data_IF_222462138006
#
_entry.id   IF_222462138006
#
_cell.length_a   1.000
_cell.length_b   1.000
_cell.length_c   1.000
_cell.angle_alpha   90.00
_cell.angle_beta   90.00
_cell.angle_gamma   90.00
#
_symmetry.space_group_name_H-M   'P 1'
#
loop_
_entity.id
_entity.type
_entity.pdbx_description
1 polymer ?
#
# COMPACT_ATOMS: atom_id res chain seq x y z
N UNK A 1 12.99 -21.19 26.56
CA UNK A 1 13.45 -19.82 26.68
C UNK A 1 12.52 -18.71 26.05
N UNK A 2 12.50 -17.57 26.31
CA UNK A 2 11.94 -16.41 25.26
C UNK A 2 12.45 -15.76 25.05
N UNK A 3 13.22 -15.48 23.99
CA UNK A 3 13.97 -14.75 23.17
C UNK A 3 13.06 -13.55 22.47
N UNK A 4 13.18 -12.12 22.48
CA UNK A 4 12.55 -10.91 21.63
C UNK A 4 13.57 -9.94 21.14
N UNK A 5 13.12 -10.22 19.99
CA UNK A 5 14.40 -9.34 19.02
C UNK A 5 13.27 -8.24 17.74
N UNK A 6 13.46 -7.64 17.51
CA UNK A 6 13.26 -6.55 16.27
C UNK A 6 13.83 -7.07 15.12
N UNK A 7 13.14 -6.09 14.16
CA UNK A 7 13.05 -7.11 12.77
C UNK A 7 14.69 -6.56 12.00
N UNK A 8 15.47 -5.27 12.64
CA UNK A 8 16.58 -5.13 12.42
C UNK A 8 17.81 -6.48 12.93
N UNK A 9 17.39 -6.99 14.25
CA UNK A 9 18.20 -7.90 14.56
C UNK A 9 18.10 -9.32 13.52
N UNK A 10 16.77 -9.86 13.39
CA UNK A 10 16.42 -10.58 12.57
C UNK A 10 17.19 -10.87 11.36
N UNK A 11 16.95 -10.24 10.34
CA UNK A 11 17.40 -9.68 9.35
C UNK A 11 19.09 -8.68 9.22
N UNK A 12 20.01 -9.08 9.86
CA UNK A 12 21.09 -7.87 9.67
C UNK A 12 21.78 -8.09 8.24
N UNK A 13 22.40 -6.50 8.02
CA UNK A 13 23.05 -6.76 6.96
C UNK A 13 24.44 -6.91 7.37
N UNK A 14 25.50 -7.64 6.42
CA UNK A 14 25.15 -8.30 5.75
C UNK A 14 24.50 -9.76 5.88
N UNK A 15 23.07 -10.87 5.57
CA UNK A 15 23.88 -11.01 3.76
C UNK A 15 22.82 -10.86 3.14
N UNK A 16 21.80 -10.45 3.92
CA UNK A 16 20.53 -10.34 2.92
C UNK A 16 20.76 -8.89 2.04
N UNK A 17 20.57 -8.71 0.30
CA UNK A 17 20.68 -7.32 -0.81
C UNK A 17 19.39 -6.47 0.21
N UNK A 18 19.74 -5.45 -0.22
CA UNK A 18 18.89 -3.90 0.63
C UNK A 18 17.87 -3.93 0.03
N UNK A 19 17.39 -4.25 -0.87
CA UNK A 19 16.20 -4.66 -1.90
C UNK A 19 15.37 -5.55 -1.33
N UNK A 20 16.10 -6.53 -0.92
CA UNK A 20 15.11 -7.72 -0.29
C UNK A 20 14.83 -7.32 1.15
N UNK A 21 15.65 -6.81 2.11
CA UNK A 21 15.25 -6.54 3.47
C UNK A 21 14.50 -5.72 3.31
N UNK A 22 14.45 -4.80 2.45
CA UNK A 22 13.05 -3.34 2.33
C UNK A 22 11.98 -3.88 1.99
N UNK A 23 11.95 -5.16 1.06
CA UNK A 23 11.13 -5.76 0.99
C UNK A 23 10.28 -6.31 2.31
N UNK A 24 10.85 -7.26 3.27
CA UNK A 24 10.23 -7.89 4.04
C UNK A 24 10.27 -6.94 5.20
N UNK A 25 10.84 -5.91 5.52
CA UNK A 25 10.56 -4.49 6.68
C UNK A 25 9.21 -4.38 6.35
N UNK A 26 8.99 -3.42 5.09
CA UNK A 26 8.02 -3.40 4.34
C UNK A 26 6.63 -4.38 4.75
N UNK A 27 6.61 -5.41 4.53
CA UNK A 27 5.76 -6.39 4.83
C UNK A 27 5.15 -6.77 5.95
N UNK A 28 6.51 -6.73 7.26
CA UNK A 28 6.40 -7.06 8.43
C UNK A 28 5.67 -5.87 9.40
N UNK A 29 5.82 -4.72 8.49
CA UNK A 29 5.35 -3.15 8.94
C UNK A 29 4.04 -3.50 8.88
N UNK A 30 3.51 -3.35 7.72
CA UNK A 30 2.07 -3.99 7.02
C UNK A 30 1.37 -4.79 7.69
N UNK A 31 1.92 -6.00 8.12
CA UNK A 31 1.53 -6.83 9.16
C UNK A 31 1.11 -6.43 10.42
N UNK A 32 1.92 -5.90 11.06
CA UNK A 32 2.31 -5.22 12.39
C UNK A 32 1.15 -4.33 12.27
N UNK A 33 0.82 -3.07 11.48
CA UNK A 33 0.07 -1.92 11.39
C UNK A 33 -1.38 -2.73 11.45
N UNK A 34 -1.54 -3.99 10.59
CA UNK A 34 -3.09 -4.12 10.47
C UNK A 34 -3.45 -5.01 12.06
N UNK A 35 -2.70 -5.47 12.60
CA UNK A 35 -2.88 -6.57 13.62
C UNK A 35 -3.49 -5.28 14.93
N UNK A 36 -2.52 -4.26 15.06
CA UNK A 36 -2.46 -2.80 16.18
C UNK A 36 -3.60 -2.58 15.61
N UNK A 37 -4.15 -2.46 14.34
CA UNK A 37 -5.12 -1.65 13.54
C UNK A 37 -6.47 -1.99 14.40
N UNK A 38 -6.28 -3.60 14.31
CA UNK A 38 -7.99 -4.25 14.91
C UNK A 38 -7.92 -4.00 15.73
N UNK A 39 -6.99 -3.95 16.53
CA UNK A 39 -6.95 -3.69 18.40
C UNK A 39 -7.39 -1.97 18.64
N UNK A 40 -6.90 -1.58 17.79
CA UNK A 40 -7.35 -0.16 17.88
C UNK A 40 -8.70 0.29 17.69
N UNK A 41 -9.27 -0.30 16.91
CA UNK A 41 -10.89 -0.95 16.13
C UNK A 41 -11.45 -1.20 17.15
N UNK A 42 -11.19 -2.20 18.14
CA UNK A 42 -11.67 -2.88 19.14
C UNK A 42 -11.54 -1.83 20.47
N UNK A 43 -10.34 -0.95 20.45
CA UNK A 43 -10.67 0.01 21.16
C UNK A 43 -11.63 1.23 21.54
N UNK A 44 -11.84 1.63 20.11
CA UNK A 44 -12.48 2.54 19.56
C UNK A 44 -14.23 2.35 19.76
N UNK A 45 -14.33 0.98 19.85
CA UNK A 45 -15.18 0.45 19.22
C UNK A 45 -16.18 0.34 17.55
N UNK A 46 -15.12 1.22 17.06
CA UNK A 46 -15.57 1.41 15.50
C UNK A 46 -14.59 0.68 14.33
N UNK A 47 -15.03 0.31 13.02
CA UNK A 47 -14.87 -0.69 12.25
C UNK A 47 -14.57 -0.04 11.32
N UNK A 48 -14.71 1.47 10.92
CA UNK A 48 -14.52 1.94 9.98
C UNK A 48 -13.14 2.92 9.54
N UNK A 49 -12.45 3.16 9.10
CA UNK A 49 -11.54 4.09 8.41
C UNK A 49 -11.99 5.15 7.70
N UNK A 50 -11.67 6.44 7.99
CA UNK A 50 -11.96 7.48 6.43
C UNK A 50 -10.58 6.92 5.74
N UNK A 51 -10.86 6.88 4.54
CA UNK A 51 -12.38 8.31 4.10
C UNK A 51 -13.76 6.86 3.92
N UNK A 52 -13.59 5.57 4.22
CA UNK A 52 -14.87 4.70 3.99
C UNK A 52 -15.59 4.23 5.66
N UNK A 53 -16.75 5.42 5.63
CA UNK A 53 -17.28 6.48 5.36
C UNK A 53 -16.38 7.80 5.19
N UNK A 54 -16.93 8.45 4.21
CA UNK A 54 -16.08 9.91 4.65
C UNK A 54 -16.42 10.73 6.08
N UNK A 55 -17.33 9.98 6.59
CA UNK A 55 -17.80 10.80 7.83
C UNK A 55 -16.85 9.84 8.82
N UNK A 56 -16.13 8.78 8.49
CA UNK A 56 -15.23 7.94 9.64
C UNK A 56 -14.58 8.22 10.25
N UNK A 57 -14.64 8.54 11.38
CA UNK A 57 -14.04 9.44 12.59
C UNK A 57 -12.44 8.92 13.40
N UNK A 58 -12.29 8.06 12.41
CA UNK A 58 -10.36 7.29 12.59
C UNK A 58 -10.13 7.32 11.46
N UNK A 59 -8.65 7.92 11.03
CA UNK A 59 -7.69 8.27 9.82
C UNK A 59 -6.85 7.01 10.21
N UNK A 60 -6.42 6.10 9.62
CA UNK A 60 -5.42 5.17 9.38
C UNK A 60 -4.53 5.46 8.20
N UNK A 61 -3.16 5.39 8.23
CA UNK A 61 -2.10 5.55 7.20
C UNK A 61 -2.05 3.86 6.43
N UNK A 62 -3.25 4.03 6.13
CA UNK A 62 -3.47 2.36 5.32
C UNK A 62 -1.87 1.61 4.13
N UNK A 63 -0.96 2.16 4.05
CA UNK A 63 -0.25 1.70 3.10
C UNK A 63 -0.59 2.07 1.75
N UNK A 64 -1.94 3.72 1.50
CA UNK A 64 -2.26 3.85 0.33
C UNK A 64 -1.56 3.70 -0.60
N UNK A 65 -0.17 4.24 -0.08
CA UNK A 65 0.35 4.91 -1.59
C UNK A 65 0.36 6.09 -1.79
N UNK A 66 1.03 6.71 -3.31
CA UNK A 66 0.82 8.14 -2.97
C UNK A 66 -0.55 9.00 -3.15
N UNK A 67 -1.52 8.69 -2.62
CA UNK A 67 -2.68 9.42 -2.05
C UNK A 67 -3.07 9.42 -0.18
N UNK A 68 -1.87 8.85 0.38
CA UNK A 68 -1.70 8.98 1.81
C UNK A 68 -2.02 10.35 1.93
N UNK A 69 -1.05 11.33 1.65
CA UNK A 69 -1.06 12.93 1.88
C UNK A 69 -2.32 13.26 1.69
N UNK A 70 -2.72 13.42 0.59
CA UNK A 70 -3.81 13.83 0.26
C UNK A 70 -5.01 13.32 1.53
N UNK A 71 -5.43 11.90 1.51
CA UNK A 71 -6.57 11.62 2.29
C UNK A 71 -6.21 11.79 3.92
N UNK A 72 -4.62 12.22 4.29
CA UNK A 72 -4.85 12.65 5.39
C UNK A 72 -5.09 14.06 5.67
N UNK A 73 -4.58 15.00 4.89
CA UNK A 73 -5.01 16.64 4.44
C UNK A 73 -6.88 16.29 4.38
N UNK A 74 -6.99 15.86 3.73
CA UNK A 74 -8.66 15.62 3.72
C UNK A 74 -9.47 15.23 4.86
N UNK A 75 -8.87 14.20 5.73
CA UNK A 75 -9.30 14.18 7.13
C UNK A 75 -9.04 15.48 7.90
N UNK A 76 -8.18 15.98 7.73
CA UNK A 76 -7.98 17.33 8.63
C UNK A 76 -8.51 18.02 8.72
N UNK A 77 -9.06 18.78 7.55
CA UNK A 77 -10.02 20.04 6.71
C UNK A 77 -10.96 19.39 7.34
N UNK A 78 -11.70 18.10 6.94
CA UNK A 78 -12.80 17.27 7.37
C UNK A 78 -13.56 17.64 8.65
N UNK A 79 -12.36 17.37 9.58
CA UNK A 79 -12.48 17.37 10.96
C UNK A 79 -12.46 18.67 11.65
N UNK A 80 -12.12 19.37 11.19
CA UNK A 80 -11.43 20.76 11.61
C UNK A 80 -11.93 21.85 10.88
N UNK A 81 -13.05 22.30 10.15
CA UNK A 81 -13.48 23.38 8.99
C UNK A 81 -12.95 24.42 9.15
N UNK A 82 -12.50 24.58 10.13
CA UNK A 82 -12.11 26.64 10.54
C UNK A 82 -10.79 26.10 10.44
N UNK A 83 -9.80 25.07 10.26
CA UNK A 83 -8.59 25.14 10.13
C UNK A 83 -8.06 26.09 8.84
N UNK A 84 -6.74 26.83 8.58
CA UNK A 84 -6.58 27.25 8.19
C UNK A 84 -6.07 26.50 6.80
N UNK A 85 -6.92 26.24 5.91
CA UNK A 85 -6.75 25.05 4.48
C UNK A 85 -4.77 25.28 3.75
N UNK A 86 -4.65 26.73 3.51
CA UNK A 86 -3.14 26.95 2.84
C UNK A 86 -2.13 27.05 3.57
N UNK A 87 -2.49 27.11 4.91
CA UNK A 87 -0.81 27.16 5.53
C UNK A 87 -1.48 25.69 5.78
N UNK A 88 -2.12 24.82 5.94
CA UNK A 88 -1.94 23.43 6.23
C UNK A 88 -0.85 22.46 5.24
N UNK A 89 -1.44 23.02 3.96
CA UNK A 89 -1.42 22.92 3.02
C UNK A 89 0.35 23.14 2.63
N UNK A 90 0.43 23.95 2.89
CA UNK A 90 1.96 24.77 2.67
C UNK A 90 3.07 23.97 3.87
N UNK A 91 2.52 23.90 4.93
CA UNK A 91 3.07 23.52 6.22
C UNK A 91 3.66 21.71 5.26
N UNK A 92 2.51 21.00 5.21
CA UNK A 92 2.80 19.95 4.36
C UNK A 92 3.33 19.53 2.80
N UNK A 93 4.03 20.69 2.84
CA UNK A 93 4.54 20.75 1.42
C UNK A 93 5.88 21.41 1.53
N UNK A 94 6.07 22.16 2.68
CA UNK A 94 7.36 22.70 2.99
C UNK A 94 8.63 21.70 4.00
N UNK A 95 7.24 20.87 4.73
CA UNK A 95 7.80 19.80 5.83
C UNK A 95 8.43 18.67 5.42
N UNK A 96 8.88 19.08 4.06
CA UNK A 96 9.51 17.39 2.96
C UNK A 96 10.77 16.66 4.22
N UNK A 97 10.46 15.32 4.51
CA UNK A 97 11.52 14.97 5.17
C UNK A 97 11.99 14.07 3.56
N UNK A 98 13.21 14.46 3.05
CA UNK A 98 14.14 13.50 2.76
C UNK A 98 13.97 12.03 2.93
N UNK A 99 12.90 11.49 2.97
CA UNK A 99 13.27 10.35 3.52
C UNK A 99 13.91 8.94 2.53
N UNK A 100 14.41 7.91 2.38
CA UNK A 100 14.80 7.17 1.53
C UNK A 100 13.49 6.36 0.50
N UNK A 101 12.32 7.02 0.77
CA UNK A 101 11.27 6.74 -0.04
C UNK A 101 10.71 7.61 -0.34
N UNK A 102 10.84 8.90 -0.58
CA UNK A 102 10.71 9.97 -1.00
C UNK A 102 8.71 10.60 -0.59
N UNK A 103 8.39 10.08 1.36
CA UNK A 103 7.64 10.46 2.02
C UNK A 103 7.44 12.22 1.85
N UNK A 104 6.89 13.12 1.50
CA UNK A 104 6.71 14.11 1.37
C UNK A 104 6.45 14.59 2.63
N UNK A 105 5.89 14.05 3.37
CA UNK A 105 5.22 14.12 4.71
C UNK A 105 4.99 13.15 5.92
N UNK A 106 5.25 13.06 7.16
CA UNK A 106 4.96 12.72 8.45
C UNK A 106 3.35 12.49 8.74
N UNK A 107 2.73 11.35 8.33
CA UNK A 107 1.57 10.89 9.03
C UNK A 107 1.37 9.86 9.73
N UNK A 108 0.87 10.33 10.73
CA UNK A 108 0.92 8.99 11.81
C UNK A 108 -0.22 7.79 11.30
N UNK A 109 0.04 6.43 11.51
CA UNK A 109 -0.48 5.65 11.12
C UNK A 109 -1.71 5.23 11.99
N UNK A 110 -2.27 6.08 13.28
CA UNK A 110 -3.71 6.13 13.07
C UNK A 110 -4.08 7.14 13.71
N UNK A 111 -4.76 8.04 13.63
CA UNK A 111 -5.63 8.97 14.38
C UNK A 111 -7.11 8.84 14.11
N UNK A 112 -7.66 9.40 15.71
CA UNK A 112 -8.92 9.33 15.90
C UNK A 112 -9.67 10.84 16.22
N UNK A 113 -10.34 11.05 16.40
CA UNK A 113 -11.31 12.21 16.25
C UNK A 113 -12.04 12.32 17.44
N UNK A 114 -12.62 11.14 17.42
CA UNK A 114 -13.84 11.22 18.75
C UNK A 114 -13.57 10.28 19.70
N UNK A 115 -13.99 10.44 21.17
CA UNK A 115 -14.28 9.45 22.18
C UNK A 115 -14.26 8.09 21.41
N UNK A 116 -13.36 7.36 21.99
CA UNK A 116 -12.52 7.24 23.06
C UNK A 116 -11.01 7.75 22.93
N UNK A 117 -10.87 7.80 21.51
CA UNK A 117 -9.76 9.05 21.36
C UNK A 117 -9.16 10.12 21.73
N UNK A 118 -10.55 10.83 21.25
CA UNK A 118 -10.49 12.21 21.34
C UNK A 118 -9.14 13.25 21.03
N UNK A 119 -9.40 13.49 19.61
CA UNK A 119 -8.27 13.92 18.84
C UNK A 119 -6.68 13.43 19.51
N UNK A 120 -6.44 12.38 19.24
CA UNK A 120 -5.29 12.37 19.57
C UNK A 120 -4.85 11.02 18.19
N UNK A 121 -3.29 10.86 17.92
CA UNK A 121 -2.65 10.10 17.33
C UNK A 121 -1.60 9.19 17.63
N UNK A 122 -1.52 8.26 16.66
CA UNK A 122 -0.19 7.00 17.04
C UNK A 122 0.21 6.82 15.99
N UNK A 123 1.73 6.12 16.26
CA UNK A 123 2.55 5.39 15.30
C UNK A 123 3.10 4.58 15.85
N UNK A 124 3.54 2.95 14.88
CA UNK A 124 3.78 1.92 15.16
C UNK A 124 4.87 1.67 14.29
N UNK A 125 6.24 1.78 15.27
CA UNK A 125 7.78 1.48 15.07
C UNK A 125 8.03 -0.11 15.07
N UNK A 126 8.94 -0.54 14.65
CA UNK A 126 9.56 -2.10 15.03
C UNK A 126 10.43 -1.11 16.34
N UNK A 127 10.25 -2.14 17.47
CA UNK A 127 11.12 -1.37 18.68
C UNK A 127 10.92 -2.21 19.84
N UNK A 128 11.62 -1.85 20.96
CA UNK A 128 11.53 -2.54 22.43
C UNK A 128 10.89 -1.25 23.11
N UNK A 129 9.88 -1.57 23.78
CA UNK A 129 8.99 -0.49 24.69
C UNK A 129 9.65 0.44 25.72
N UNK A 130 10.84 0.01 26.00
CA UNK A 130 11.88 0.47 27.07
C UNK A 130 13.10 0.93 26.63
N UNK A 131 13.30 1.43 25.11
CA UNK A 131 14.84 1.81 24.61
C UNK A 131 14.31 2.90 23.01
N UNK A 132 14.85 3.72 23.15
CA UNK A 132 14.47 4.90 22.46
C UNK A 132 14.54 4.23 21.18
N UNK A 133 13.33 5.01 20.44
CA UNK A 133 13.24 4.74 19.49
C UNK A 133 13.03 6.07 18.21
N UNK A 134 13.98 6.50 18.20
CA UNK A 134 14.80 7.55 17.24
C UNK A 134 13.79 8.04 15.71
N UNK A 135 13.66 6.78 15.10
CA UNK A 135 12.62 6.90 13.92
C UNK A 135 11.33 7.49 14.93
N UNK A 136 10.83 6.57 15.22
CA UNK A 136 9.40 7.06 15.96
C UNK A 136 9.43 8.32 16.28
N UNK A 137 10.03 8.73 17.37
CA UNK A 137 10.16 9.76 18.34
C UNK A 137 10.07 11.17 17.30
N UNK A 138 11.03 11.03 16.09
CA UNK A 138 11.16 11.97 14.82
C UNK A 138 9.95 12.25 14.40
N UNK A 139 9.15 10.73 13.87
CA UNK A 139 7.98 10.79 13.56
C UNK A 139 6.67 11.80 14.21
N UNK A 140 6.70 11.24 15.40
CA UNK A 140 5.76 11.78 16.29
C UNK A 140 5.99 13.37 16.37
N UNK A 141 7.14 13.62 17.09
CA UNK A 141 7.74 15.26 16.82
C UNK A 141 7.17 15.85 15.82
N UNK A 142 7.32 15.90 14.76
CA UNK A 142 7.26 15.85 13.18
C UNK A 142 5.85 16.48 12.94
N UNK A 143 4.55 15.30 13.37
CA UNK A 143 3.18 15.30 13.37
C UNK A 143 2.70 16.71 14.78
N UNK A 144 3.45 16.03 15.61
CA UNK A 144 2.93 16.92 16.88
C UNK A 144 3.16 18.77 16.27
N UNK A 145 4.10 18.36 16.04
CA UNK A 145 4.50 20.36 15.56
C UNK A 145 4.12 20.44 14.25
N UNK A 146 3.33 19.85 13.70
CA UNK A 146 2.59 20.11 12.09
C UNK A 146 0.94 20.63 12.63
N UNK A 147 0.25 19.82 13.86
CA UNK A 147 -0.75 19.77 14.74
C UNK A 147 -0.49 21.48 15.20
N UNK A 148 0.50 22.03 15.92
CA UNK A 148 0.70 22.95 16.50
C UNK A 148 0.90 24.48 15.82
N UNK A 149 1.69 24.23 14.35
CA UNK A 149 1.55 25.26 13.98
C UNK A 149 0.46 25.27 12.84
N UNK A 150 -0.54 24.39 12.94
CA UNK A 150 -1.72 24.64 12.24
C UNK A 150 -3.06 25.27 13.33
N UNK A 151 -2.59 24.84 14.22
CA UNK A 151 -3.57 25.01 15.84
C UNK A 151 -4.57 23.99 15.75
N UNK A 152 -4.59 22.83 14.89
CA UNK A 152 -5.02 21.49 14.90
C UNK A 152 -5.16 20.85 16.36
N UNK A 153 -6.34 20.02 16.69
CA UNK A 153 -6.37 19.95 18.47
C UNK A 153 -5.78 18.16 18.36
N UNK A 154 -5.05 17.83 17.97
CA UNK A 154 -4.33 16.77 17.64
C UNK A 154 -2.99 16.51 18.38
N UNK A 155 -3.05 15.72 19.45
CA UNK A 155 -1.46 15.14 20.12
C UNK A 155 -1.50 13.87 20.51
N UNK A 156 -0.24 13.38 20.31
CA UNK A 156 0.06 12.24 20.94
C UNK A 156 -0.71 11.25 21.66
N UNK A 157 -0.94 10.12 20.73
CA UNK A 157 -1.99 9.76 21.73
C UNK A 157 -1.56 8.69 23.58
N UNK A 158 -2.39 8.81 24.41
CA UNK A 158 -2.24 8.50 25.78
C UNK A 158 -3.14 7.55 26.44
N UNK A 159 -4.39 7.72 25.57
CA UNK A 159 -5.50 6.84 26.60
C UNK A 159 -5.23 5.92 25.84
N UNK A 160 -5.28 5.00 24.91
CA UNK A 160 -4.88 3.81 24.34
C UNK A 160 -3.27 3.13 24.68
N UNK A 161 -3.60 1.99 25.56
CA UNK A 161 -2.62 1.26 25.90
C UNK A 161 -2.50 -0.19 25.50
N UNK A 162 -2.43 -0.10 24.17
CA UNK A 162 -2.28 -1.56 23.42
C UNK A 162 -1.14 -2.44 24.17
N UNK A 163 -1.55 -3.69 24.34
CA UNK A 163 -0.81 -4.85 24.39
C UNK A 163 -0.90 -5.93 24.56
N UNK A 164 -0.54 -6.67 22.79
CA UNK A 164 -0.78 -7.61 22.50
C UNK A 164 -0.04 -8.89 21.92
N UNK A 165 -0.44 -9.75 21.59
CA UNK A 165 0.18 -11.16 21.20
C UNK A 165 -0.57 -11.29 19.90
N UNK A 166 0.21 -11.85 18.59
CA UNK A 166 -0.55 -12.59 18.10
C UNK A 166 0.41 -14.03 17.86
N UNK A 167 -0.07 -15.00 17.68
CA UNK A 167 0.95 -16.01 17.31
C UNK A 167 0.87 -16.68 16.00
N UNK A 168 2.45 -16.37 15.05
CA UNK A 168 2.84 -17.30 14.06
C UNK A 168 2.82 -17.87 13.49
N UNK A 169 3.59 -18.88 14.62
CA UNK A 169 3.87 -20.69 14.37
C UNK A 169 3.83 -20.80 15.60
N UNK A 170 3.18 -21.88 15.68
CA UNK A 170 3.22 -22.87 17.04
C UNK A 170 3.23 -24.48 16.56
N UNK A 171 4.36 -24.67 16.85
CA UNK A 171 4.89 -26.27 16.01
C UNK A 171 5.89 -26.87 16.35
N UNK A 172 6.28 -27.87 16.04
CA UNK A 172 7.50 -28.40 16.54
C UNK A 172 8.91 -28.50 15.24
N UNK A 173 9.53 -28.36 15.76
CA UNK A 173 10.75 -27.87 14.49
C UNK A 173 11.67 -29.28 14.75
N UNK A 174 11.99 -30.01 13.58
CA UNK A 174 13.05 -30.92 13.49
C UNK A 174 14.28 -30.38 14.07
N UNK A 175 15.45 -30.74 14.86
CA UNK A 175 16.35 -30.31 15.31
C UNK A 175 17.49 -31.23 15.66
N UNK A 176 18.64 -31.38 14.30
CA UNK A 176 19.62 -32.01 14.41
C UNK A 176 20.37 -31.71 15.48
N UNK A 177 20.87 -32.64 16.73
CA UNK A 177 22.15 -32.45 17.47
C UNK A 177 23.12 -33.13 17.39
N UNK A 178 24.19 -31.85 17.46
CA UNK A 178 25.70 -31.86 17.02
C UNK A 178 26.09 -33.53 17.61
N UNK A 179 26.93 -34.43 16.97
CA UNK A 179 27.32 -35.18 17.30
C UNK A 179 26.78 -36.38 18.12
N UNK A 180 25.03 -36.58 17.97
CA UNK A 180 24.58 -37.90 18.07
C UNK A 180 24.10 -38.23 16.87
N UNK A 181 23.06 -39.44 16.93
CA UNK A 181 22.43 -40.55 15.68
C UNK A 181 21.97 -38.93 14.79
N UNK A 182 21.44 -39.59 13.93
CA UNK A 182 20.57 -38.53 13.03
C UNK A 182 19.12 -38.68 13.08
N UNK A 183 18.75 -38.61 14.45
CA UNK A 183 17.42 -38.66 14.93
C UNK A 183 16.77 -37.54 15.22
N UNK A 184 16.30 -36.55 14.34
CA UNK A 184 15.79 -35.09 14.72
C UNK A 184 14.92 -35.07 16.05
N UNK A 185 15.26 -34.20 16.86
CA UNK A 185 14.72 -34.20 17.94
C UNK A 185 13.42 -32.76 17.79
N UNK A 186 12.27 -33.32 17.92
CA UNK A 186 11.31 -32.52 18.21
C UNK A 186 11.13 -31.21 19.24
N UNK A 187 11.52 -30.42 18.47
CA UNK A 187 11.68 -28.51 19.38
C UNK A 187 10.36 -28.25 19.44
N UNK A 188 9.81 -28.21 20.35
CA UNK A 188 8.45 -27.06 20.66
C UNK A 188 8.59 -25.59 20.36
N UNK A 189 8.43 -24.84 19.57
CA UNK A 189 8.89 -23.50 18.81
C UNK A 189 7.12 -22.65 18.84
N UNK A 190 7.37 -21.55 19.18
CA UNK A 190 6.54 -20.65 18.99
C UNK A 190 6.98 -19.65 18.94
N UNK A 191 6.54 -18.70 17.95
CA UNK A 191 7.05 -17.27 17.33
C UNK A 191 5.50 -16.80 17.45
N UNK A 192 6.03 -15.53 18.05
CA UNK A 192 4.93 -14.06 18.38
C UNK A 192 4.98 -12.97 17.99
N UNK A 193 3.95 -12.87 17.29
CA UNK A 193 4.47 -10.51 16.87
C UNK A 193 4.05 -10.35 18.31
N UNK A 194 4.57 -9.58 19.18
CA UNK A 194 4.18 -8.82 20.41
C UNK A 194 4.12 -7.47 20.11
N UNK A 195 3.48 -6.49 21.01
CA UNK A 195 3.46 -5.28 20.59
C UNK A 195 2.70 -4.83 22.01
N UNK A 196 3.35 -3.03 22.25
CA UNK A 196 2.63 -2.30 23.15
C UNK A 196 2.97 -0.93 23.54
N UNK A 197 2.58 -0.29 23.89
CA UNK A 197 2.84 1.56 24.27
C UNK A 197 4.31 1.35 24.54
N UNK A 198 4.96 2.27 23.52
CA UNK A 198 6.02 2.88 24.03
C UNK A 198 6.10 3.38 25.73
N UNK A 199 7.35 3.17 26.81
CA UNK A 199 7.25 3.52 28.20
C UNK A 199 7.47 5.27 28.00
N UNK A 200 8.14 5.87 27.51
CA UNK A 200 8.67 7.05 27.19
C UNK A 200 7.85 8.28 26.33
N UNK A 201 7.45 7.35 25.39
CA UNK A 201 7.11 8.36 24.27
C UNK A 201 5.47 8.10 23.65
N UNK A 202 4.57 9.34 24.13
CA UNK A 202 3.33 9.20 23.77
C UNK A 202 2.91 9.26 22.19
N UNK A 203 1.86 8.57 22.19
CA UNK A 203 1.53 8.11 20.73
C UNK A 203 2.16 6.95 20.04
N UNK A 204 3.45 6.67 20.92
CA UNK A 204 4.23 5.42 19.68
C UNK A 204 4.03 4.01 20.49
N UNK A 205 3.67 3.07 19.54
CA UNK A 205 3.18 1.90 19.19
C UNK A 205 4.52 1.23 19.22
N UNK A 206 5.08 0.27 20.00
CA UNK A 206 6.41 -0.54 19.19
C UNK A 206 6.05 -2.42 19.35
N UNK A 207 6.46 -2.59 18.15
CA UNK A 207 6.41 -4.19 18.31
C UNK A 207 7.49 -4.95 17.59
N UNK A 208 7.33 -6.19 18.31
CA UNK A 208 8.82 -7.05 18.18
C UNK A 208 8.55 -8.22 17.94
N UNK A 209 9.42 -9.36 17.62
CA UNK A 209 9.07 -10.97 17.59
C UNK A 209 9.30 -11.56 19.16
N UNK A 210 8.88 -12.48 18.81
CA UNK A 210 9.43 -13.10 20.43
C UNK A 210 9.64 -14.83 19.94
N UNK A 211 10.22 -15.29 20.10
CA UNK A 211 10.15 -17.03 19.77
C UNK A 211 10.39 -17.85 21.15
N UNK A 212 9.20 -18.52 21.24
CA UNK A 212 9.86 -19.00 22.80
C UNK A 212 10.05 -20.84 22.74
N UNK A 213 10.62 -21.63 22.92
CA UNK A 213 11.25 -22.69 22.71
C UNK A 213 11.79 -23.17 24.01
N UNK A 214 12.19 -24.57 23.52
CA UNK A 214 12.99 -25.48 24.98
C UNK A 214 14.11 -26.01 24.52
N UNK A 215 14.93 -24.63 24.13
CA UNK A 215 16.28 -25.04 23.41
C UNK A 215 17.28 -25.32 24.60
N UNK A 216 18.19 -26.16 24.59
CA UNK A 216 19.33 -26.51 25.77
C UNK A 216 19.89 -24.42 25.64
N UNK A 217 20.84 -24.55 26.39
CA UNK A 217 21.49 -23.65 26.33
C UNK A 217 22.95 -23.69 25.37
N UNK A 218 23.14 -24.80 24.77
CA UNK A 218 24.13 -24.75 23.66
C UNK A 218 23.89 -24.17 22.21
N UNK A 219 22.67 -23.64 22.43
CA UNK A 219 22.21 -23.29 20.92
C UNK A 219 22.15 -22.15 20.60
N UNK A 220 23.52 -21.44 19.82
CA UNK A 220 23.80 -19.99 19.85
C UNK A 220 22.08 -19.34 19.13
N UNK A 221 22.82 -18.34 19.88
CA UNK A 221 21.63 -17.31 19.52
C UNK A 221 21.57 -17.12 18.17
N UNK A 222 22.67 -16.94 17.08
CA UNK A 222 22.70 -17.07 15.84
C UNK A 222 21.51 -18.00 15.29
N UNK A 223 21.44 -19.22 15.79
CA UNK A 223 20.27 -20.43 15.20
C UNK A 223 18.81 -19.43 15.23
N UNK A 224 19.08 -19.39 16.85
CA UNK A 224 17.85 -18.76 16.87
C UNK A 224 17.34 -17.83 16.09
N UNK A 225 17.82 -17.18 15.90
CA UNK A 225 17.90 -15.81 14.78
C UNK A 225 17.49 -16.26 12.84
N UNK A 226 18.40 -16.91 12.97
CA UNK A 226 18.58 -18.02 11.63
C UNK A 226 16.49 -18.43 11.82
N UNK A 227 16.31 -19.15 12.49
CA UNK A 227 15.17 -20.12 13.03
C UNK A 227 13.79 -18.90 12.61
N UNK A 228 14.09 -18.21 13.43
CA UNK A 228 13.06 -17.08 13.54
C UNK A 228 12.96 -15.97 12.34
N UNK A 229 13.89 -15.28 11.67
CA UNK A 229 14.27 -15.21 10.43
C UNK A 229 13.55 -16.13 9.46
N UNK A 230 13.77 -17.12 8.96
CA UNK A 230 12.69 -18.27 8.23
C UNK A 230 11.52 -18.62 8.52
N UNK A 231 10.93 -18.78 9.63
CA UNK A 231 9.69 -19.29 10.49
C UNK A 231 9.00 -17.51 9.66
N UNK A 232 9.52 -16.46 10.00
CA UNK A 232 8.45 -15.14 9.14
C UNK A 232 8.79 -14.92 8.02
N UNK A 233 9.76 -15.49 7.45
CA UNK A 233 9.52 -15.63 5.55
C UNK A 233 8.29 -16.74 5.16
N UNK A 234 8.84 -17.94 5.51
CA UNK A 234 7.89 -18.88 5.32
C UNK A 234 6.22 -18.59 5.60
N UNK A 235 6.03 -17.99 6.97
CA UNK A 235 4.52 -17.65 7.67
C UNK A 235 3.76 -16.73 6.84
N UNK A 236 4.54 -15.37 6.45
CA UNK A 236 3.82 -14.72 6.31
C UNK A 236 4.57 -14.04 4.55
N UNK A 237 5.39 -14.58 4.66
CA UNK A 237 5.87 -13.98 3.13
C UNK A 237 6.60 -15.23 2.33
N UNK A 238 5.71 -16.23 1.89
CA UNK A 238 6.46 -17.57 1.12
C UNK A 238 6.85 -17.00 -0.47
N UNK A 239 6.07 -16.14 -0.91
CA UNK A 239 6.76 -15.65 -2.31
C UNK A 239 7.94 -14.92 -2.24
N UNK A 240 8.86 -14.69 -1.47
CA UNK A 240 9.89 -13.92 -1.22
C UNK A 240 11.22 -15.24 -1.19
N UNK A 241 10.90 -16.51 -0.90
CA UNK A 241 11.50 -17.44 -0.73
C UNK A 241 12.42 -18.09 -2.19
N UNK A 242 11.85 -17.45 -3.11
CA UNK A 242 12.35 -17.92 -4.38
C UNK A 242 13.83 -16.46 -5.12
N UNK A 243 13.19 -15.53 -4.23
CA UNK A 243 14.78 -14.53 -4.43
C UNK A 243 15.75 -14.29 -3.11
N UNK A 244 15.27 -15.55 -2.03
CA UNK A 244 16.53 -15.16 -1.28
C UNK A 244 17.74 -16.23 -1.95
N UNK A 245 18.71 -15.51 -2.13
CA UNK A 245 20.08 -16.60 -2.54
C UNK A 245 20.46 -17.54 -1.90
N UNK A 246 19.78 -18.36 -2.09
CA UNK A 246 20.60 -19.63 -1.31
C UNK A 246 22.31 -20.02 -1.16
N UNK A 247 22.72 -20.02 -0.32
CA UNK A 247 24.29 -20.06 -0.47
C UNK A 247 24.78 -21.39 -1.25
N UNK A 248 25.53 -21.35 -2.69
CA UNK A 248 26.32 -21.81 -3.07
C UNK A 248 27.00 -23.08 -2.42
N UNK A 249 26.01 -23.83 -2.14
CA UNK A 249 26.33 -25.18 -1.47
C UNK A 249 26.68 -26.08 -2.57
N UNK A 250 27.98 -25.96 -2.82
CA UNK A 250 28.73 -26.69 -4.01
C UNK A 250 28.23 -28.13 -4.11
N UNK A 251 27.39 -28.05 -5.14
CA UNK A 251 25.99 -29.21 -5.23
C UNK A 251 27.55 -30.31 -5.64
N UNK A 252 27.95 -31.38 -5.53
CA UNK A 252 28.35 -32.43 -5.85
C UNK A 252 28.34 -32.99 -7.29
N UNK A 253 28.73 -32.12 -8.26
CA UNK A 253 29.14 -32.69 -9.60
C UNK A 253 28.93 -34.45 -9.53
N UNK A 254 27.36 -34.46 -10.15
CA UNK A 254 27.20 -35.89 -10.47
C UNK A 254 28.16 -35.91 -11.40
N UNK A 255 28.95 -37.17 -11.50
CA UNK A 255 29.68 -37.67 -12.38
C UNK A 255 28.99 -37.41 -13.60
N UNK A 256 29.40 -36.41 -14.86
CA UNK A 256 28.33 -36.48 -16.08
C UNK A 256 28.18 -37.91 -16.73
N UNK A 257 27.02 -38.36 -16.37
CA UNK A 257 26.45 -39.62 -17.10
C UNK A 257 26.97 -39.72 -18.90
N UNK A 258 27.89 -40.77 -19.64
CA UNK A 258 28.28 -40.87 -20.38
C UNK A 258 27.13 -40.42 -21.43
N UNK A 259 27.05 -39.15 -22.25
CA UNK A 259 25.89 -38.73 -22.73
C UNK A 259 25.57 -40.08 -23.47
N UNK A 260 23.62 -40.33 -23.47
CA UNK A 260 23.55 -41.52 -24.66
C UNK A 260 24.06 -41.16 -26.07
N UNK A 261 24.46 -42.05 -26.59
CA UNK A 261 24.91 -42.22 -27.77
C UNK A 261 23.90 -41.80 -28.73
N UNK A 262 23.98 -40.77 -29.71
CA UNK A 262 23.07 -40.31 -30.40
C UNK A 262 22.12 -41.21 -31.46
N UNK A 263 20.76 -42.11 -30.61
CA UNK A 263 20.29 -42.72 -31.64
C UNK A 263 19.65 -42.28 -32.87
N UNK A 264 19.96 -42.80 -33.84
CA UNK A 264 19.43 -42.26 -35.20
C UNK A 264 17.96 -41.95 -35.08
N UNK A 265 17.51 -40.98 -35.20
CA UNK A 265 16.14 -40.39 -34.76
C UNK A 265 15.67 -40.44 -36.59
N UNK A 266 14.68 -41.37 -36.91
CA UNK A 266 14.62 -40.68 -38.38
C UNK A 266 13.90 -39.17 -38.18
N UNK A 267 14.23 -39.03 -39.47
CA UNK A 267 14.08 -37.13 -39.93
C UNK A 267 12.62 -37.03 -40.24
N UNK A 268 11.51 -36.55 -38.92
CA UNK A 268 9.69 -36.30 -38.98
C UNK A 268 9.71 -35.23 -40.92
N UNK A 269 8.47 -35.84 -41.40
CA UNK A 269 8.59 -34.83 -43.12
C UNK A 269 7.90 -34.03 -42.43
N UNK A 270 8.42 -32.73 -43.31
CA UNK A 270 8.18 -31.75 -43.26
C UNK A 270 6.02 -31.36 -42.61
N UNK A 271 6.34 -30.77 -41.23
CA UNK A 271 5.38 -30.07 -40.94
C UNK A 271 4.67 -28.96 -41.51
N UNK A 272 3.19 -29.50 -42.09
CA UNK A 272 2.69 -28.28 -42.85
C UNK A 272 2.55 -27.60 -42.03
N UNK A 273 2.51 -26.24 -42.19
CA UNK A 273 1.72 -25.06 -41.47
C UNK A 273 0.82 -24.94 -40.89
N UNK A 274 1.09 -24.47 -39.41
CA UNK A 274 -0.13 -24.89 -38.50
C UNK A 274 -0.31 -23.51 -38.62
N UNK A 275 -2.77 -23.22 -38.55
CA UNK A 275 -2.89 -21.99 -38.43
C UNK A 275 -2.66 -21.73 -37.16
N UNK A 276 -1.78 -20.13 -37.52
CA UNK A 276 -1.52 -19.10 -36.13
C UNK A 276 -2.80 -19.26 -35.91
N UNK A 277 -2.95 -19.35 -34.01
CA UNK A 277 -4.22 -18.70 -33.66
C UNK A 277 -4.40 -17.37 -33.49
N UNK A 278 -5.73 -17.10 -33.79
CA UNK A 278 -6.37 -15.70 -34.20
C UNK A 278 -6.50 -15.39 -32.81
N UNK A 279 -5.69 -13.99 -32.38
CA UNK A 279 -5.47 -13.57 -31.27
C UNK A 279 -7.17 -13.65 -30.45
N UNK A 280 -7.59 -13.73 -29.80
CA UNK A 280 -8.94 -13.60 -28.39
C UNK A 280 -9.33 -12.19 -28.67
N UNK A 281 -10.49 -11.63 -29.30
CA UNK A 281 -10.88 -10.38 -28.64
C UNK A 281 -10.31 -9.95 -27.82
N UNK A 282 -9.57 -8.91 -27.32
CA UNK A 282 -9.41 -8.28 -26.22
C UNK A 282 -10.93 -7.67 -26.11
N UNK A 283 -11.86 -7.68 -24.60
CA UNK A 283 -12.95 -7.06 -24.31
C UNK A 283 -12.92 -5.94 -24.31
N UNK A 284 -12.57 -4.88 -25.17
CA UNK A 284 -12.21 -4.18 -25.60
C UNK A 284 -13.72 -2.98 -25.34
N UNK A 285 -14.33 -2.09 -24.22
CA UNK A 285 -15.36 -1.17 -25.11
C UNK A 285 -15.07 -0.98 -26.09
N UNK A 286 -16.34 -0.46 -27.15
CA UNK A 286 -16.34 -0.52 -28.60
C UNK A 286 -16.25 1.43 -28.08
N UNK A 287 -16.07 2.13 -29.23
CA UNK A 287 -15.78 3.76 -29.17
C UNK A 287 -17.29 4.28 -28.62
N UNK A 288 -18.63 3.24 -29.65
CA UNK A 288 -19.75 4.16 -29.43
C UNK A 288 -20.31 3.49 -27.69
N UNK A 289 -19.58 2.47 -27.19
CA UNK A 289 -20.26 1.86 -25.87
C UNK A 289 -19.69 3.15 -24.71
N UNK A 290 -18.25 3.41 -25.31
CA UNK A 290 -17.72 4.21 -24.77
C UNK A 290 -18.27 5.71 -24.39
N UNK A 291 -18.46 6.33 -25.48
CA UNK A 291 -19.35 7.26 -25.81
C UNK A 291 -21.03 7.63 -25.15
N UNK A 292 -21.49 6.32 -25.06
CA UNK A 292 -22.77 6.17 -24.74
C UNK A 292 -22.32 6.00 -23.18
N UNK A 293 -21.46 5.58 -22.20
CA UNK A 293 -21.21 5.35 -21.19
C UNK A 293 -21.10 6.77 -20.25
N UNK A 294 -19.96 7.31 -20.90
CA UNK A 294 -19.64 9.30 -20.56
C UNK A 294 -20.94 9.95 -20.74
N UNK A 295 -22.15 9.72 -21.57
CA UNK A 295 -23.11 10.51 -22.17
C UNK A 295 -24.02 10.08 -21.20
N UNK A 296 -24.10 9.13 -20.46
CA UNK A 296 -24.60 8.30 -18.78
C UNK A 296 -24.34 9.11 -17.69
N UNK A 297 -23.11 9.80 -17.65
CA UNK A 297 -22.86 10.33 -16.39
C UNK A 297 -23.41 12.18 -16.12
N UNK A 298 -24.28 12.35 -15.11
CA UNK A 298 -24.85 14.01 -14.92
C UNK A 298 -23.34 14.54 -15.24
N UNK A 299 -23.87 15.93 -15.76
CA UNK A 299 -23.25 16.81 -16.21
C UNK A 299 -22.41 17.87 -15.27
N UNK A 300 -23.40 17.80 -14.21
CA UNK A 300 -23.98 19.36 -13.88
C UNK A 300 -23.06 20.05 -12.66
N UNK A 301 -22.21 19.97 -12.22
CA UNK A 301 -21.14 19.96 -10.51
C UNK A 301 -19.87 20.20 -10.42
N UNK A 302 -19.17 19.84 -11.47
CA UNK A 302 -17.47 19.54 -11.11
C UNK A 302 -16.73 20.31 -12.07
N UNK A 303 -17.27 21.49 -12.65
CA UNK A 303 -16.54 22.22 -13.83
C UNK A 303 -15.12 22.63 -12.82
N UNK A 304 -15.77 23.83 -11.83
CA UNK A 304 -14.85 24.39 -10.69
C UNK A 304 -13.88 23.30 -9.81
N UNK A 305 -14.18 22.45 -9.22
CA UNK A 305 -13.14 21.40 -8.66
C UNK A 305 -12.59 20.67 -9.39
N UNK A 306 -12.70 20.44 -11.15
CA UNK A 306 -11.60 20.05 -12.30
C UNK A 306 -10.48 21.07 -12.45
N UNK A 307 -11.26 22.47 -12.59
CA UNK A 307 -10.05 23.17 -12.65
C UNK A 307 -9.03 23.50 -11.57
N UNK A 308 -9.88 23.36 -10.46
CA UNK A 308 -8.60 23.21 -9.34
C UNK A 308 -7.90 21.97 -9.00
N UNK A 309 -7.89 20.81 -9.44
CA UNK A 309 -7.72 19.27 -8.78
C UNK A 309 -6.41 19.11 -10.00
N UNK A 310 -6.17 20.62 -10.88
CA UNK A 310 -4.72 19.77 -11.53
C UNK A 310 -4.18 21.37 -11.84
N UNK A 311 -2.84 21.94 -11.76
CA UNK A 311 -2.40 22.69 -10.99
C UNK A 311 -1.59 22.93 -12.56
N UNK A 312 -1.44 21.97 -13.64
CA UNK A 312 -0.78 22.28 -14.92
C UNK A 312 -1.51 21.16 -15.63
N UNK A 313 -0.89 21.47 -17.00
CA UNK A 313 -1.24 20.04 -18.26
C UNK A 313 -0.03 18.92 -17.99
N UNK A 314 -0.95 18.15 -18.50
CA UNK A 314 -0.18 16.63 -18.36
C UNK A 314 -0.48 15.98 -19.94
N UNK A 315 0.90 15.44 -20.34
CA UNK A 315 1.21 14.65 -21.20
C UNK A 315 2.41 15.45 -22.56
N UNK A 316 1.90 15.80 -23.46
CA UNK A 316 2.80 16.11 -24.45
C UNK A 316 2.96 17.92 -24.55
N UNK A 317 3.90 18.12 -24.34
CA UNK A 317 4.00 19.65 -24.14
C UNK A 317 3.47 20.12 -22.77
N UNK A 318 2.85 19.37 -22.03
CA UNK A 318 2.40 19.83 -20.36
C UNK A 318 3.18 20.23 -19.78
N UNK A 319 2.96 20.99 -18.65
CA UNK A 319 4.28 21.28 -17.25
C UNK A 319 4.18 19.94 -17.17
N UNK A 320 3.43 19.11 -16.49
CA UNK A 320 4.01 17.54 -15.91
C UNK A 320 4.04 17.92 -14.79
N UNK A 321 3.48 18.39 -14.01
CA UNK A 321 4.06 18.40 -12.33
C UNK A 321 3.75 17.05 -12.36
N UNK A 322 5.10 16.74 -11.51
CA UNK A 322 4.42 15.02 -10.84
C UNK A 322 3.02 14.64 -10.56
N UNK A 323 2.47 15.67 -9.63
CA UNK A 323 1.66 15.24 -8.81
C UNK A 323 0.17 15.20 -9.92
N UNK A 324 -0.04 15.88 -10.47
CA UNK A 324 -0.92 16.13 -11.58
C UNK A 324 -0.75 14.95 -12.73
N UNK A 325 0.52 14.82 -12.77
CA UNK A 325 0.65 13.30 -13.90
C UNK A 325 -0.04 11.92 -12.75
N UNK A 326 0.25 11.79 -11.51
CA UNK A 326 0.07 10.65 -10.84
C UNK A 326 -1.52 10.94 -11.08
N UNK A 327 -2.15 11.45 -11.17
CA UNK A 327 -3.80 11.44 -11.42
C UNK A 327 -4.15 11.54 -12.27
N UNK A 328 -3.45 11.77 -13.41
CA UNK A 328 -4.02 11.20 -14.82
C UNK A 328 -3.68 9.93 -15.19
N UNK A 329 -2.32 10.06 -14.57
CA UNK A 329 -2.04 8.45 -14.83
C UNK A 329 -3.22 6.98 -13.82
N UNK A 330 -3.37 7.55 -12.70
CA UNK A 330 -4.45 6.76 -12.43
C UNK A 330 -5.77 7.09 -12.44
N UNK A 331 -6.17 7.77 -13.14
CA UNK A 331 -7.46 8.45 -14.01
C UNK A 331 -7.40 7.17 -15.25
N UNK A 332 -6.18 7.22 -16.08
CA UNK A 332 -6.09 6.32 -17.23
C UNK A 332 -5.97 4.81 -16.87
N UNK A 333 -5.43 4.48 -15.67
CA UNK A 333 -5.96 3.04 -15.77
C UNK A 333 -7.05 2.58 -15.12
N UNK A 334 -8.13 3.37 -14.76
CA UNK A 334 -9.43 3.15 -15.18
C UNK A 334 -9.67 2.75 -16.57
N UNK A 335 -9.38 3.72 -17.56
CA UNK A 335 -9.91 3.45 -19.15
C UNK A 335 -8.62 2.34 -19.52
N UNK A 336 -7.26 2.08 -19.54
CA UNK A 336 -6.71 0.67 -19.77
C UNK A 336 -7.79 -0.38 -19.21
N UNK A 337 -8.19 -0.56 -17.96
CA UNK A 337 -9.23 -1.63 -17.55
C UNK A 337 -9.90 -1.83 -18.67
N UNK A 338 -11.42 -0.67 -19.00
CA UNK A 338 -12.37 -0.76 -19.92
C UNK A 338 -11.34 -1.06 -21.13
N UNK A 339 -10.39 -0.94 -21.90
CA UNK A 339 -9.78 -0.74 -22.68
C UNK A 339 -8.78 -2.48 -22.86
N UNK A 340 -9.34 -2.96 -22.30
CA UNK A 340 -8.45 -4.22 -21.93
C UNK A 340 -6.37 -3.99 -21.89
N UNK A 341 -6.20 -2.95 -21.71
CA UNK A 341 -4.64 -2.71 -21.90
C UNK A 341 -3.86 -3.03 -20.75
N UNK A 342 -2.78 -2.86 -20.62
CA UNK A 342 -2.11 -2.87 -19.47
C UNK A 342 -1.80 -1.64 -18.91
N UNK A 343 -2.32 -1.72 -17.34
CA UNK A 343 -2.39 -0.18 -16.49
C UNK A 343 -1.02 0.42 -16.09
N UNK A 344 -0.87 1.50 -16.46
CA UNK A 344 0.29 2.16 -16.43
C UNK A 344 0.64 2.44 -14.95
N UNK A 345 2.43 2.90 -14.87
CA UNK A 345 2.79 2.42 -13.34
C UNK A 345 2.08 3.93 -13.43
N UNK A 346 2.23 4.30 -11.41
CA UNK A 346 1.68 5.80 -11.07
C UNK A 346 2.96 6.40 -10.59
N UNK A 347 4.18 6.89 -11.28
CA UNK A 347 5.18 7.27 -11.27
C UNK A 347 5.33 8.91 -11.06
N UNK A 348 4.54 9.72 -12.16
CA UNK A 348 4.55 10.83 -11.98
C UNK A 348 5.38 11.35 -13.16
N UNK A 349 5.75 10.48 -14.13
CA UNK A 349 6.38 10.78 -14.98
C UNK A 349 5.30 10.41 -16.49
N UNK A 350 5.17 11.76 -17.08
CA UNK A 350 4.37 12.09 -18.18
C UNK A 350 5.14 11.42 -19.59
N UNK A 351 5.56 9.80 -19.41
CA UNK A 351 6.31 9.76 -20.66
C UNK A 351 5.84 9.28 -21.99
N UNK A 352 6.39 7.93 -22.77
CA UNK A 352 5.92 7.89 -24.11
C UNK A 352 4.41 6.89 -24.03
N UNK A 353 4.45 5.97 -22.42
CA UNK A 353 3.49 5.46 -22.14
C UNK A 353 2.41 5.96 -21.67
N UNK A 354 2.41 7.04 -20.88
CA UNK A 354 1.27 7.95 -19.95
C UNK A 354 0.45 9.19 -21.28
N UNK A 355 2.07 9.19 -22.19
CA UNK A 355 1.36 9.99 -23.73
C UNK A 355 0.50 9.59 -24.52
N UNK A 356 1.15 8.16 -24.84
CA UNK A 356 0.27 7.18 -26.06
C UNK A 356 -1.10 6.57 -25.53
N UNK A 357 -1.08 7.03 -23.77
CA UNK A 357 -2.53 6.58 -23.35
C UNK A 357 -3.67 7.55 -23.33
N UNK A 358 -2.98 8.86 -23.24
CA UNK A 358 -3.63 10.25 -23.21
C UNK A 358 -4.34 9.84 -24.46
N UNK A 359 -3.73 9.84 -26.00
CA UNK A 359 -3.59 10.15 -27.40
C UNK A 359 -4.42 8.77 -27.50
N UNK A 360 -4.89 7.90 -27.15
CA UNK A 360 -5.45 6.56 -27.27
C UNK A 360 -7.06 6.42 -26.81
N UNK A 361 -6.99 7.31 -25.57
CA UNK A 361 -8.30 7.46 -25.09
C UNK A 361 -9.15 8.75 -25.63
N UNK A 362 -8.51 10.15 -25.87
CA UNK A 362 -9.11 11.11 -26.85
C UNK A 362 -9.09 10.40 -28.26
N UNK A 363 -8.75 9.59 -28.88
CA UNK A 363 -8.91 9.13 -30.34
C UNK A 363 -10.55 7.79 -30.22
N UNK A 364 -10.02 7.32 -28.78
CA UNK A 364 -11.57 6.86 -28.70
C UNK A 364 -12.84 6.92 -28.28
N UNK A 365 -12.59 8.40 -27.08
CA UNK A 365 -13.67 9.05 -27.05
C UNK A 365 -14.02 9.88 -27.77
N UNK A 366 -13.56 9.84 -29.25
CA UNK A 366 -13.91 11.09 -30.29
C UNK A 366 -13.83 12.50 -29.88
N UNK A 367 -12.38 12.38 -28.79
CA UNK A 367 -12.32 14.45 -29.32
C UNK A 367 -12.11 14.83 -30.14
N UNK A 368 -12.55 15.98 -30.44
CA UNK A 368 -11.98 16.39 -31.52
C UNK A 368 -10.18 16.51 -31.89
N UNK A 369 -9.65 17.05 -30.51
CA UNK A 369 -8.32 16.89 -30.63
C UNK A 369 -7.31 15.78 -29.98
N UNK A 370 -6.79 15.69 -30.87
CA UNK A 370 -6.09 13.92 -30.33
C UNK A 370 -4.48 14.51 -30.30
N UNK A 371 -3.70 14.87 -28.74
CA UNK A 371 -2.55 15.47 -29.27
C UNK A 371 -1.53 14.86 -28.13
N UNK A 372 -2.33 14.02 -27.46
CA UNK A 372 -1.92 13.00 -26.09
C UNK A 372 -1.91 14.48 -24.52
N UNK A 373 -2.04 15.64 -24.70
CA UNK A 373 -2.19 16.24 -23.52
C UNK A 373 -3.46 16.40 -22.69
N UNK A 374 -3.74 16.25 -21.80
CA UNK A 374 -4.75 16.41 -20.79
C UNK A 374 -4.32 18.10 -19.97
N UNK A 375 -5.55 19.22 -20.48
CA UNK A 375 -5.64 20.25 -19.68
C UNK A 375 -6.58 20.23 -18.48
N UNK A 376 -5.90 21.06 -17.75
CA UNK A 376 -7.00 21.43 -16.63
C UNK A 376 -8.20 22.33 -17.42
N UNK A 377 -9.82 21.72 -16.68
CA UNK A 377 -10.76 21.85 -17.35
C UNK A 377 -11.07 21.31 -18.69
N UNK A 378 -10.39 20.55 -19.23
CA UNK A 378 -9.58 20.21 -20.44
C UNK A 378 -11.11 19.29 -21.13
N UNK A 379 -11.30 18.82 -22.42
CA UNK A 379 -12.04 17.82 -22.50
C UNK A 379 -11.49 16.04 -22.36
N UNK A 380 -10.24 16.19 -22.59
CA UNK A 380 -9.27 15.07 -22.05
C UNK A 380 -10.32 14.96 -20.43
N UNK A 381 -9.71 15.53 -19.81
CA UNK A 381 -9.13 15.41 -17.92
C UNK A 381 -11.20 15.24 -17.87
N UNK A 382 -12.13 16.01 -18.78
CA UNK A 382 -13.80 15.43 -18.23
C UNK A 382 -14.07 13.94 -18.65
N UNK A 383 -13.65 13.81 -19.67
CA UNK A 383 -13.40 11.95 -20.30
C UNK A 383 -13.12 10.96 -19.08
N UNK A 384 -11.99 11.42 -18.69
CA UNK A 384 -10.74 10.91 -17.57
C UNK A 384 -12.02 10.76 -16.16
N UNK A 385 -12.73 11.64 -15.91
CA UNK A 385 -13.26 11.70 -15.02
C UNK A 385 -14.74 10.81 -14.48
N UNK A 386 -15.15 11.08 -16.13
CA UNK A 386 -16.47 10.62 -15.93
C UNK A 386 -16.06 8.97 -15.91
N UNK A 387 -14.88 8.32 -16.39
CA UNK A 387 -14.39 6.97 -16.32
C UNK A 387 -14.14 6.51 -15.18
N UNK A 388 -13.56 7.29 -14.65
CA UNK A 388 -12.71 7.18 -13.11
C UNK A 388 -14.20 6.67 -12.18
N UNK A 389 -15.72 7.90 -12.15
CA UNK A 389 -16.43 7.64 -11.66
C UNK A 389 -17.74 6.52 -11.99
N UNK A 390 -17.73 5.64 -12.84
CA UNK A 390 -18.27 4.92 -13.63
C UNK A 390 -17.41 3.65 -13.03
N UNK A 391 -15.95 3.40 -13.10
CA UNK A 391 -15.41 2.28 -12.00
C UNK A 391 -15.48 2.19 -10.94
N UNK A 392 -15.35 3.65 -10.56
CA UNK A 392 -15.79 3.42 -8.56
C UNK A 392 -16.84 3.28 -8.57
N UNK A 393 -17.58 3.95 -9.01
CA UNK A 393 -19.52 3.40 -8.96
C UNK A 393 -19.47 1.95 -8.78
N UNK A 394 -19.22 1.26 -10.05
CA UNK A 394 -19.49 -0.31 -10.15
C UNK A 394 -18.76 -1.19 -8.93
N UNK A 395 -17.03 -0.50 -8.26
CA UNK A 395 -16.65 -0.98 -7.56
C UNK A 395 -17.66 -1.29 -6.72
N UNK A 396 -17.77 -0.49 -5.82
CA UNK A 396 -18.83 0.13 -4.53
C UNK A 396 -20.19 -0.61 -4.97
N UNK A 397 -20.76 -0.55 -6.10
CA UNK A 397 -21.94 -1.66 -6.05
C UNK A 397 -21.81 -2.89 -6.01
N UNK A 398 -20.44 -3.25 -6.44
CA UNK A 398 -19.82 -4.90 -6.32
C UNK A 398 -19.44 -5.45 -4.59
N UNK A 399 -18.84 -4.30 -3.80
CA UNK A 399 -18.46 -4.11 -2.93
C UNK A 399 -19.74 -4.98 -1.73
N UNK A 400 -20.72 -3.31 -2.21
CA UNK A 400 -21.90 -3.44 -1.41
C UNK A 400 -22.50 -5.13 -1.49
N UNK A 401 -22.87 -5.90 -2.94
CA UNK A 401 -23.23 -7.26 -3.24
C UNK A 401 -22.56 -7.99 -2.36
N UNK A 402 -21.23 -8.32 -1.74
CA UNK A 402 -20.28 -8.96 -0.95
C UNK A 402 -20.24 -9.45 0.59
N UNK A 403 -20.97 -7.88 0.72
CA UNK A 403 -21.19 -8.11 2.06
C UNK A 403 -22.76 -7.93 2.78
N UNK A 404 -23.05 -9.34 2.70
CA UNK A 404 -24.43 -9.73 3.32
C UNK A 404 -24.80 -8.43 4.45
N UNK A 405 -24.92 -7.41 4.33
CA UNK A 405 -25.31 -6.33 5.55
C UNK A 405 -26.88 -6.36 4.46
N UNK A 406 -28.04 -6.80 6.01
CA UNK A 406 -29.36 -6.51 6.10
C UNK A 406 -29.79 -5.05 5.41
N UNK A 407 -30.83 -5.20 4.44
CA UNK A 407 -30.96 -3.90 3.68
C UNK A 407 -31.74 -2.93 4.78
N UNK A 408 -31.09 -2.05 5.43
CA UNK A 408 -30.99 -0.87 5.80
C UNK A 408 -31.00 0.61 4.85
N UNK A 409 -32.64 -0.24 4.06
CA UNK A 409 -32.94 1.55 3.61
C UNK A 409 -32.46 2.59 2.29
N UNK A 410 -30.86 2.73 2.87
CA UNK A 410 -29.80 3.79 1.83
C UNK A 410 -28.90 3.51 0.59
N UNK A 411 -29.46 3.49 -0.23
CA UNK A 411 -28.40 2.88 -1.53
C UNK A 411 -27.68 4.69 -1.24
N UNK A 412 -26.14 4.47 -1.11
CA UNK A 412 -25.39 6.05 -1.24
C UNK A 412 -25.72 6.25 -2.51
N UNK A 413 -25.92 7.73 -2.56
CA UNK A 413 -26.36 8.88 -3.35
C UNK A 413 -25.26 8.83 -4.34
N UNK A 414 -25.63 8.73 -5.63
CA UNK A 414 -24.81 8.61 -7.02
C UNK A 414 -24.06 10.06 -7.02
N UNK A 415 -25.07 10.85 -6.70
CA UNK A 415 -24.62 12.60 -6.59
C UNK A 415 -23.74 12.54 -5.67
N UNK A 416 -22.93 11.62 -4.52
CA UNK A 416 -22.03 12.47 -3.80
C UNK A 416 -20.56 11.98 -4.47
N UNK A 417 -20.63 11.12 -5.34
CA UNK A 417 -19.56 10.33 -6.04
C UNK A 417 -18.86 11.08 -6.17
N UNK A 418 -19.20 12.00 -7.48
CA UNK A 418 -18.00 13.24 -8.00
C UNK A 418 -17.65 13.61 -6.93
N UNK A 419 -18.10 14.32 -6.04
CA UNK A 419 -17.68 15.46 -4.93
C UNK A 419 -16.68 14.49 -3.90
N UNK A 420 -16.32 13.20 -3.57
CA UNK A 420 -15.73 12.60 -3.09
C UNK A 420 -14.61 12.35 -3.86
N UNK A 421 -14.74 11.75 -4.93
CA UNK A 421 -13.76 11.59 -5.49
C UNK A 421 -12.66 12.93 -6.13
N UNK A 422 -13.22 13.81 -6.54
CA UNK A 422 -12.61 15.14 -6.59
C UNK A 422 -12.19 15.04 -5.28
N UNK A 423 -12.95 15.61 -4.54
CA UNK A 423 -12.10 15.82 -2.99
C UNK A 423 -10.75 14.92 -2.67
N UNK A 424 -10.98 13.72 -2.81
CA UNK A 424 -9.69 12.81 -3.09
C UNK A 424 -8.69 12.89 -3.64
N UNK A 425 -9.13 13.68 -5.56
CA UNK A 425 -7.60 14.18 -5.71
C UNK A 425 -7.61 15.51 -6.17
N UNK A 426 -8.34 16.28 -5.28
CA UNK A 426 -8.08 17.41 -4.92
C UNK A 426 -7.78 18.29 -3.46
N UNK A 427 -7.51 17.41 -2.96
CA UNK A 427 -6.68 17.68 -1.68
C UNK A 427 -5.53 17.82 -1.75
N UNK A 428 -5.13 17.94 -2.86
CA UNK A 428 -3.67 18.98 -3.40
C UNK A 428 -4.14 20.35 -4.08
N UNK A 429 -4.08 21.28 -3.64
CA UNK A 429 -4.16 22.59 -3.49
C UNK A 429 -5.66 23.42 -3.82
N UNK A 430 -5.58 24.78 -3.19
CA UNK A 430 -6.02 26.09 -3.35
C UNK A 430 -6.08 27.07 -3.25
N UNK A 431 -6.34 28.02 -3.44
CA UNK A 431 -6.12 28.86 -4.61
C UNK A 431 -4.03 29.46 -4.25
#
# INVERSE_FOLDING_TARGET
>A
MKVCVTNGVIFPSPPLPKSIRGKIFHKIGKYAEEKIGADFQTFTGRRQWYPVPIDAPDFRDGSQGLNSKTLYYSFLVEKNPDVDKQKLEWLMNSREAKGEDGQLVYIPDFMGDKAPVNKRFYEVKPGMPNRTNEDGETKIASVDGLMADTELPYKPGENWQPVGRHELFNGYIPMMAPGLLPIPIPVKVIVTLEYKRHDWTQGLVVYHFCIDANFSDAIKLAVILALLALIIILVLFPELLPEIPLPDIPIPRIPELPAPRPSPFPVPPPQQPVPIPVPGRPFGISPTSLRKLIADVPGERTEGLRQKAMSGSVGKGGRNVPDDVQAVQLLLNSWQILAGQPCLRIDGIAGPLTCGAITALQGHAGLKVVDGRADPGGPTLDVLTKLGLVVVGATVRNASRRIHVPQTGGSVPTSILPSVFWAALSGAKDP
#
